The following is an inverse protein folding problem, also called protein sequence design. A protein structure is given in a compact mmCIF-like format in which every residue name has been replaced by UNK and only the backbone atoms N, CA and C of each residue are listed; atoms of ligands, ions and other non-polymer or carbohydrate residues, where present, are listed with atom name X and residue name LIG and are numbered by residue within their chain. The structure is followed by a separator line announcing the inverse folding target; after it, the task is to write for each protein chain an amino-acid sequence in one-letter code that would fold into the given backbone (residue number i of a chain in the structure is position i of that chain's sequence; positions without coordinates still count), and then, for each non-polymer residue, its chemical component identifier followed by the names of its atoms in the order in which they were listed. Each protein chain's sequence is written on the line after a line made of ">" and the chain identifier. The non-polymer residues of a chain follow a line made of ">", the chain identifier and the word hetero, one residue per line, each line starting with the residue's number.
data_IF_886385722241
#
_entry.id   IF_886385722241
#
_cell.length_a   1.000
_cell.length_b   1.000
_cell.length_c   1.000
_cell.angle_alpha   90.00
_cell.angle_beta   90.00
_cell.angle_gamma   90.00
#
_symmetry.space_group_name_H-M   'P 1'
#
loop_
_entity.id
_entity.type
_entity.pdbx_description
1 polymer ?
#
# COMPACT_ATOMS: atom_id res chain seq x y z
N UNK A 1 -6.63 26.31 34.58
CA UNK A 1 -6.06 24.42 33.67
C UNK A 1 -5.18 24.86 32.90
N UNK A 2 -4.20 24.04 32.58
CA UNK A 2 -3.26 23.96 31.31
C UNK A 2 -4.02 22.44 30.86
N UNK A 3 -4.58 22.67 29.35
CA UNK A 3 -5.10 21.97 28.56
C UNK A 3 -4.76 20.72 28.60
N UNK A 4 -3.59 19.89 28.80
CA UNK A 4 -3.14 18.61 28.48
C UNK A 4 -2.62 18.40 29.76
N UNK A 5 -3.39 18.66 30.96
CA UNK A 5 -3.31 18.10 32.51
C UNK A 5 -4.51 17.44 32.36
N UNK A 6 -5.76 17.81 31.09
CA UNK A 6 -7.13 17.15 31.13
C UNK A 6 -6.91 15.91 30.54
N UNK A 7 -5.97 15.97 29.69
CA UNK A 7 -5.71 14.18 28.97
C UNK A 7 -5.11 13.62 30.06
N UNK A 8 -4.59 13.88 31.39
CA UNK A 8 -3.20 13.10 32.38
C UNK A 8 -4.49 11.85 32.61
N UNK A 9 -3.95 10.50 32.47
CA UNK A 9 -4.42 9.43 32.86
C UNK A 9 -3.74 9.29 34.14
N UNK A 10 -4.17 8.07 35.31
CA UNK A 10 -3.11 6.89 35.97
C UNK A 10 -2.94 6.21 35.44
N UNK A 11 -1.62 5.81 35.72
CA UNK A 11 -1.05 4.63 35.03
C UNK A 11 -2.18 3.76 35.73
N UNK A 12 -2.72 3.59 36.47
CA UNK A 12 -3.60 2.51 36.95
C UNK A 12 -4.90 2.16 35.73
N UNK A 13 -5.07 3.39 35.39
CA UNK A 13 -6.81 2.91 34.61
C UNK A 13 -5.99 3.26 33.09
N UNK A 14 -4.59 3.50 33.14
CA UNK A 14 -3.96 3.19 31.17
C UNK A 14 -4.92 1.94 30.22
N UNK A 15 -4.69 1.31 30.97
CA UNK A 15 -5.17 -0.15 30.46
C UNK A 15 -7.05 -0.23 30.04
N UNK A 16 -7.68 0.77 30.88
CA UNK A 16 -8.86 0.67 31.03
C UNK A 16 -9.82 1.89 30.00
N UNK A 17 -8.58 3.20 30.31
CA UNK A 17 -9.31 4.62 29.43
C UNK A 17 -8.04 4.80 28.76
N UNK A 18 -7.36 4.17 28.53
CA UNK A 18 -6.50 4.19 27.13
C UNK A 18 -7.06 4.16 25.64
N UNK A 19 -6.45 4.52 24.94
CA UNK A 19 -7.01 4.52 23.59
C UNK A 19 -6.23 3.68 22.75
N UNK A 20 -6.92 2.46 22.71
CA UNK A 20 -6.73 1.26 22.25
C UNK A 20 -7.44 0.94 20.55
N UNK A 21 -6.86 1.47 19.72
CA UNK A 21 -7.36 1.11 18.38
C UNK A 21 -6.40 1.06 17.29
N UNK A 22 -7.07 0.09 16.28
CA UNK A 22 -5.88 0.55 15.14
C UNK A 22 -5.85 2.04 14.69
N UNK A 23 -4.84 2.49 13.98
CA UNK A 23 -4.48 3.89 13.41
C UNK A 23 -3.07 3.73 12.80
N UNK A 24 -2.94 2.85 12.71
CA UNK A 24 -1.68 2.79 11.68
C UNK A 24 -2.25 1.46 10.44
N UNK A 25 -1.69 1.71 9.28
CA UNK A 25 -2.27 1.18 8.14
C UNK A 25 -1.41 0.94 7.20
N UNK A 26 -1.40 -0.26 6.95
CA UNK A 26 -0.30 -0.36 5.22
C UNK A 26 -1.28 -0.87 3.83
N UNK A 27 -1.49 0.20 2.98
CA UNK A 27 -2.46 0.37 1.97
C UNK A 27 -1.92 -0.21 1.11
N UNK A 28 -2.65 -0.57 0.03
CA UNK A 28 -1.74 -1.09 -1.49
C UNK A 28 -3.22 -1.36 -2.67
N UNK A 29 -3.10 -1.47 -3.70
CA UNK A 29 -3.99 -1.39 -4.42
C UNK A 29 -4.08 -3.63 -4.93
N UNK A 30 -5.46 -4.61 -4.27
CA UNK A 30 -5.23 -5.77 -4.33
C UNK A 30 -4.80 -6.05 -5.94
N UNK A 31 -4.86 -5.16 -7.03
CA UNK A 31 -4.52 -5.53 -8.47
C UNK A 31 -3.35 -5.49 -8.74
N UNK A 32 -2.65 -4.94 -7.83
CA UNK A 32 -1.06 -4.83 -7.67
C UNK A 32 -0.07 -5.07 -7.13
N UNK A 33 -0.63 -5.83 -5.97
CA UNK A 33 -0.02 -6.32 -5.05
C UNK A 33 -0.82 -7.28 -4.19
N UNK A 34 -0.48 -8.10 -3.65
CA UNK A 34 -0.77 -9.73 -2.74
C UNK A 34 0.26 -9.35 -1.33
N UNK A 35 -0.39 -9.30 -0.16
CA UNK A 35 0.09 -9.10 0.91
C UNK A 35 0.37 -10.65 1.63
N UNK A 36 1.84 -10.95 2.02
CA UNK A 36 2.65 -12.16 2.94
C UNK A 36 2.65 -11.92 4.20
N UNK A 37 2.91 -12.69 5.02
CA UNK A 37 3.61 -12.97 6.37
C UNK A 37 3.19 -11.42 7.10
N UNK A 38 1.77 -10.96 7.34
CA UNK A 38 1.15 -9.88 7.93
C UNK A 38 1.61 -10.31 9.44
N UNK A 39 2.59 -9.00 9.87
CA UNK A 39 2.87 -9.40 11.64
C UNK A 39 2.26 -8.20 12.25
N UNK A 40 2.41 -8.25 13.32
CA UNK A 40 2.19 -6.84 14.27
C UNK A 40 3.14 -7.22 15.47
N UNK A 41 3.65 -6.35 15.94
CA UNK A 41 4.73 -6.39 17.19
C UNK A 41 4.69 -5.01 18.21
N UNK A 42 4.79 -5.52 18.94
CA UNK A 42 5.12 -4.24 20.45
C UNK A 42 6.20 -4.89 21.37
N UNK A 43 7.20 -6.13 20.78
CA UNK A 43 7.90 -6.22 21.93
C UNK A 43 9.15 -6.00 21.34
N UNK A 44 9.75 -5.66 19.90
CA UNK A 44 11.19 -5.73 19.89
C UNK A 44 11.94 -7.16 19.90
N UNK A 45 10.74 -8.14 19.75
CA UNK A 45 11.38 -9.73 20.17
C UNK A 45 10.69 -10.67 19.19
N UNK A 46 11.64 -11.58 18.52
CA UNK A 46 10.89 -12.69 17.82
C UNK A 46 10.49 -13.25 18.57
N UNK A 47 8.99 -13.66 18.17
CA UNK A 47 7.78 -14.07 18.75
C UNK A 47 6.43 -13.68 19.07
N UNK A 48 6.54 -12.27 18.14
CA UNK A 48 5.04 -11.53 18.10
C UNK A 48 4.41 -10.95 19.33
N UNK A 49 3.24 -10.08 18.74
CA UNK A 49 2.52 -9.14 19.96
C UNK A 49 2.24 -9.90 20.93
N UNK A 50 2.25 -8.93 22.45
CA UNK A 50 1.80 -9.33 23.79
C UNK A 50 0.77 -8.48 23.87
N UNK A 51 -0.87 -9.18 23.80
CA UNK A 51 -2.19 -8.40 23.75
C UNK A 51 -2.05 -7.98 25.50
N UNK A 52 -2.84 -6.38 25.73
CA UNK A 52 -2.98 -6.04 27.36
C UNK A 52 -1.70 -5.30 27.81
N UNK A 53 -0.69 -5.42 26.90
CA UNK A 53 0.38 -4.70 27.29
C UNK A 53 0.24 -3.33 27.01
N UNK A 54 0.37 -2.35 28.15
CA UNK A 54 0.75 -0.77 27.92
C UNK A 54 2.36 -0.78 26.87
N UNK A 55 2.40 0.00 26.30
CA UNK A 55 3.90 0.31 25.61
C UNK A 55 3.86 2.00 25.54
N UNK A 56 4.47 2.77 25.24
CA UNK A 56 6.35 2.11 25.53
C UNK A 56 6.44 1.41 26.52
N UNK A 57 7.52 0.65 26.61
CA UNK A 57 7.96 -0.08 27.82
C UNK A 57 9.32 0.35 28.03
N UNK A 58 10.04 -0.39 28.94
CA UNK A 58 11.31 -1.04 28.74
C UNK A 58 12.60 -1.34 27.69
N UNK A 59 11.85 -2.01 26.99
CA UNK A 59 12.28 -2.73 26.12
C UNK A 59 11.85 -2.59 24.78
N UNK A 60 10.80 -1.55 24.57
CA UNK A 60 9.92 -1.32 23.39
C UNK A 60 9.52 0.31 23.49
N UNK A 61 10.30 1.10 22.71
CA UNK A 61 10.52 2.49 22.79
C UNK A 61 9.42 3.03 22.47
N UNK A 62 8.53 2.45 21.35
CA UNK A 62 6.81 3.27 20.55
C UNK A 62 6.05 2.89 21.73
N UNK A 63 4.93 3.94 21.17
CA UNK A 63 3.32 3.99 21.94
C UNK A 63 2.83 3.77 20.86
N UNK A 64 3.45 2.98 19.83
CA UNK A 64 2.61 2.41 18.47
C UNK A 64 3.01 1.19 18.28
N UNK A 65 2.23 0.30 17.88
CA UNK A 65 3.15 -1.21 16.78
C UNK A 65 3.27 -1.41 16.29
N UNK A 66 4.40 -2.05 15.84
CA UNK A 66 4.85 -2.17 14.51
C UNK A 66 4.00 -2.81 13.63
N UNK A 67 4.01 -2.78 12.28
CA UNK A 67 2.97 -3.56 11.27
C UNK A 67 4.03 -3.99 10.23
N UNK A 68 3.80 -4.85 9.75
CA UNK A 68 4.91 -5.79 8.39
C UNK A 68 4.35 -6.20 7.72
N UNK A 69 4.46 -6.67 6.66
CA UNK A 69 4.07 -7.41 5.69
C UNK A 69 5.55 -7.45 4.88
N UNK A 70 5.37 -8.78 3.95
CA UNK A 70 6.11 -8.46 2.48
C UNK A 70 5.00 -8.45 1.45
N UNK A 71 4.95 -7.58 0.92
CA UNK A 71 4.14 -7.23 -0.46
C UNK A 71 4.77 -7.97 -1.74
N UNK A 72 4.13 -9.31 -2.37
CA UNK A 72 4.68 -9.29 -3.61
C UNK A 72 3.51 -8.84 -4.89
N UNK A 73 4.46 -8.14 -5.81
CA UNK A 73 3.81 -7.64 -6.88
C UNK A 73 3.25 -9.49 -7.92
N UNK A 74 2.30 -8.77 -8.52
CA UNK A 74 1.78 -9.99 -9.62
C UNK A 74 3.03 -9.76 -10.88
N UNK A 75 3.77 -11.04 -11.36
CA UNK A 75 4.41 -11.25 -11.97
C UNK A 75 3.77 -10.81 -13.17
N UNK A 76 4.41 -9.36 -13.49
CA UNK A 76 4.68 -8.91 -15.00
C UNK A 76 4.08 -9.85 -15.93
N UNK A 77 2.84 -10.36 -16.29
CA UNK A 77 2.95 -11.56 -17.52
C UNK A 77 2.64 -9.71 -18.69
N UNK A 78 3.70 -9.54 -19.44
CA UNK A 78 3.56 -8.44 -20.40
C UNK A 78 2.39 -8.45 -20.81
N UNK A 79 1.97 -7.29 -20.57
CA UNK A 79 1.02 -6.06 -21.25
C UNK A 79 1.68 -6.19 -22.51
N UNK A 80 2.00 -6.99 -23.65
CA UNK A 80 1.61 -6.31 -24.85
C UNK A 80 0.81 -5.55 -25.39
N UNK A 81 1.25 -4.03 -24.93
CA UNK A 81 0.40 -3.23 -25.31
C UNK A 81 0.56 -3.52 -27.27
N UNK A 82 -0.19 -4.27 -27.86
CA UNK A 82 -0.64 -4.18 -28.94
C UNK A 82 -0.22 -3.11 -29.78
N UNK A 83 0.06 -1.85 -30.26
CA UNK A 83 0.27 -0.81 -30.68
C UNK A 83 0.28 -1.00 -32.38
N UNK A 84 -0.46 -1.99 -32.33
CA UNK A 84 -1.33 -2.08 -33.57
C UNK A 84 -2.33 -0.50 -33.94
N UNK A 85 -1.77 0.48 -33.81
CA UNK A 85 -2.55 1.96 -34.61
C UNK A 85 -2.60 1.40 -36.00
N UNK A 86 -4.06 1.20 -36.56
CA UNK A 86 -4.46 0.75 -38.04
C UNK A 86 -3.58 2.39 -38.53
N UNK A 87 -2.57 3.00 -39.33
CA UNK A 87 -2.41 3.61 -40.11
C UNK A 87 -2.83 3.50 -41.61
N UNK A 88 -4.27 3.56 -41.57
CA UNK A 88 -5.33 3.90 -42.91
C UNK A 88 -3.89 3.96 -44.24
N UNK A 89 -4.30 2.94 -45.11
CA UNK A 89 -3.74 2.78 -46.20
C UNK A 89 -4.74 3.93 -46.51
N UNK A 90 -4.07 5.26 -46.76
CA UNK A 90 -4.45 6.41 -48.36
C UNK A 90 -4.25 5.67 -49.67
N UNK A 91 -4.78 4.69 -50.26
CA UNK A 91 -5.06 4.47 -51.79
C UNK A 91 -5.01 6.06 -52.34
N UNK A 92 -3.98 6.58 -52.85
CA UNK A 92 -4.25 7.46 -53.61
C UNK A 92 -4.32 7.12 -54.84
N UNK A 93 -5.50 7.06 -55.72
CA UNK A 93 -6.01 6.92 -57.00
C UNK A 93 -5.11 7.80 -57.90
N UNK A 94 -4.06 7.79 -58.32
CA UNK A 94 -3.59 8.32 -59.54
C UNK A 94 -4.39 7.61 -60.63
N UNK A 95 -5.23 7.71 -61.31
CA UNK A 95 -5.70 7.29 -62.83
C UNK A 95 -4.77 7.53 -64.06
N UNK A 96 -4.14 6.34 -64.61
CA UNK A 96 -3.17 6.36 -65.75
C UNK A 96 -3.75 7.51 -66.76
N UNK A 97 -3.02 8.02 -67.09
CA UNK A 97 -3.10 9.38 -68.37
C UNK A 97 -2.40 8.33 -69.47
N UNK A 98 -3.45 7.69 -70.50
CA UNK A 98 -3.46 7.42 -71.49
C UNK A 98 -2.35 8.07 -72.29
N UNK A 99 -1.33 7.75 -72.81
CA UNK A 99 -1.01 7.80 -74.09
C UNK A 99 -1.19 7.35 -75.25
N UNK A 100 -1.75 7.30 -76.26
CA UNK A 100 -1.20 7.60 -77.52
C UNK A 100 -2.59 8.10 -78.41
N UNK A 101 -2.00 9.02 -79.48
CA UNK A 101 -2.41 9.33 -80.67
C UNK A 101 -3.22 10.79 -81.17
N UNK A 102 -2.89 11.43 -81.46
CA UNK A 102 -2.63 11.94 -83.05
C UNK A 102 -1.84 13.10 -82.96
#
# INVERSE_FOLDING_TARGET
>A
LQTQLNKAIRSEDLVEMGDINPKDFILFYKTHYSSMNVLKDNTGMPGGFQVDTVFPTLTFPSDHAVLSTVIESPVDVCMDLDLTNELETGENNTEPLDEDGV
#
